data_IF_408764570938
#
_entry.id   IF_408764570938
#
_cell.length_a   1.000
_cell.length_b   1.000
_cell.length_c   1.000
_cell.angle_alpha   90.00
_cell.angle_beta   90.00
_cell.angle_gamma   90.00
#
_symmetry.space_group_name_H-M   'P 1'
#
loop_
_entity.id
_entity.type
_entity.pdbx_description
1 polymer ?
#
# COMPACT_ATOMS: atom_id res chain seq x y z
N UNK A 1 8.65 12.08 -11.00
CA UNK A 1 8.60 13.30 -11.35
C UNK A 1 8.26 13.60 -12.86
N UNK A 2 7.29 14.37 -13.24
CA UNK A 2 7.17 14.59 -14.79
C UNK A 2 7.87 15.94 -15.05
N UNK A 3 8.31 16.16 -15.70
CA UNK A 3 8.60 17.55 -16.64
C UNK A 3 8.86 16.84 -18.80
N UNK A 4 8.12 17.82 -18.74
CA UNK A 4 8.10 18.32 -20.43
C UNK A 4 8.86 19.28 -21.26
N UNK A 5 9.35 19.57 -22.61
CA UNK A 5 9.49 20.22 -22.97
C UNK A 5 8.55 20.73 -24.06
N UNK A 6 7.47 20.56 -24.35
CA UNK A 6 6.08 20.93 -24.80
C UNK A 6 5.44 22.23 -24.50
N UNK A 7 5.73 22.44 -23.27
CA UNK A 7 4.71 23.59 -22.31
C UNK A 7 5.54 24.79 -22.15
N UNK A 8 6.86 25.03 -22.97
CA UNK A 8 7.56 25.99 -22.32
C UNK A 8 8.27 26.08 -21.00
N UNK A 9 7.84 24.63 -19.91
CA UNK A 9 9.07 24.33 -18.84
C UNK A 9 9.91 24.65 -18.69
N UNK A 10 10.43 25.57 -17.76
CA UNK A 10 11.64 25.91 -17.25
C UNK A 10 12.31 24.27 -16.68
N UNK A 11 11.69 23.51 -16.46
CA UNK A 11 11.89 21.83 -15.97
C UNK A 11 12.22 21.46 -17.34
N UNK A 12 13.14 20.50 -17.70
CA UNK A 12 13.41 19.85 -18.48
C UNK A 12 13.55 18.45 -17.74
N UNK A 13 13.30 17.35 -18.97
CA UNK A 13 13.62 16.09 -18.48
C UNK A 13 15.02 15.69 -18.02
N UNK A 14 15.81 15.23 -17.06
CA UNK A 14 17.37 14.88 -16.80
C UNK A 14 17.09 13.21 -17.22
N UNK A 15 16.01 12.20 -17.08
CA UNK A 15 15.77 10.97 -17.14
C UNK A 15 14.74 10.57 -18.46
N UNK A 16 15.20 9.31 -19.07
CA UNK A 16 14.39 8.15 -19.87
C UNK A 16 14.24 7.21 -19.73
N UNK A 17 12.84 6.82 -19.51
CA UNK A 17 12.87 5.04 -19.66
C UNK A 17 13.03 4.30 -20.92
N UNK A 18 13.94 3.32 -20.65
CA UNK A 18 13.97 2.54 -22.26
C UNK A 18 14.33 1.24 -21.82
N UNK A 19 14.48 0.29 -22.61
CA UNK A 19 14.14 -1.37 -22.19
C UNK A 19 16.15 -1.50 -21.66
N UNK A 20 16.01 -2.31 -21.02
CA UNK A 20 17.55 -2.78 -20.49
C UNK A 20 18.37 -3.50 -21.55
N UNK A 21 19.45 -2.80 -21.48
CA UNK A 21 20.20 -3.25 -22.36
C UNK A 21 21.15 -4.29 -21.94
N UNK A 22 21.58 -4.16 -20.76
CA UNK A 22 22.68 -5.06 -20.29
C UNK A 22 22.03 -6.10 -20.06
N UNK A 23 20.73 -6.37 -19.76
CA UNK A 23 20.07 -7.74 -19.49
C UNK A 23 19.87 -8.83 -21.11
N UNK A 24 20.14 -9.50 -20.59
CA UNK A 24 20.11 -11.13 -21.91
C UNK A 24 19.19 -11.55 -22.16
N UNK A 25 18.03 -11.23 -21.43
CA UNK A 25 17.10 -12.05 -21.91
C UNK A 25 15.67 -10.57 -21.81
N UNK A 26 16.18 -9.35 -21.62
CA UNK A 26 15.59 -8.35 -22.11
C UNK A 26 15.77 -8.70 -23.61
N UNK A 27 17.22 -8.81 -24.06
CA UNK A 27 17.74 -8.10 -25.27
C UNK A 27 16.99 -9.47 -26.29
N UNK A 28 17.44 -10.93 -25.71
CA UNK A 28 16.41 -11.81 -26.41
C UNK A 28 14.51 -11.97 -26.45
N UNK A 29 13.72 -11.19 -25.56
CA UNK A 29 12.70 -10.70 -25.68
C UNK A 29 12.50 -10.31 -26.82
N UNK A 30 13.13 -8.56 -27.07
CA UNK A 30 13.04 -7.60 -27.76
C UNK A 30 12.81 -8.21 -29.23
N UNK A 31 13.98 -9.42 -29.38
CA UNK A 31 14.28 -9.91 -30.90
C UNK A 31 13.48 -11.49 -31.22
N UNK A 32 12.16 -11.48 -30.00
CA UNK A 32 11.30 -12.81 -30.33
C UNK A 32 10.05 -12.32 -31.00
N UNK A 33 9.19 -13.35 -31.22
CA UNK A 33 7.47 -13.05 -31.32
C UNK A 33 6.93 -13.02 -30.06
N UNK A 34 5.53 -12.28 -30.11
CA UNK A 34 4.55 -11.67 -29.30
C UNK A 34 4.17 -13.23 -28.40
N UNK A 35 4.05 -14.32 -29.19
CA UNK A 35 3.79 -15.48 -29.11
C UNK A 35 4.77 -16.28 -28.13
N UNK A 36 5.98 -16.09 -28.56
CA UNK A 36 6.83 -16.50 -27.49
C UNK A 36 7.27 -16.07 -26.69
N UNK A 37 6.81 -14.75 -26.34
CA UNK A 37 7.10 -13.87 -25.02
C UNK A 37 6.32 -14.60 -23.86
N UNK A 38 5.11 -14.57 -24.59
CA UNK A 38 3.22 -15.19 -24.22
C UNK A 38 4.08 -16.10 -23.30
N UNK A 39 4.35 -17.33 -24.01
CA UNK A 39 4.48 -18.84 -23.69
C UNK A 39 5.91 -19.74 -22.73
N UNK A 40 6.48 -18.30 -22.81
CA UNK A 40 7.88 -18.48 -22.17
C UNK A 40 8.14 -17.56 -20.88
N UNK A 41 7.73 -18.08 -19.80
CA UNK A 41 7.74 -17.47 -18.14
C UNK A 41 8.83 -16.64 -17.83
N UNK A 42 10.04 -16.68 -18.59
CA UNK A 42 11.79 -16.64 -18.53
C UNK A 42 11.67 -15.41 -18.84
N UNK A 43 11.08 -15.12 -20.36
CA UNK A 43 11.29 -14.14 -21.21
C UNK A 43 10.48 -12.72 -20.65
N UNK A 44 11.03 -12.07 -19.64
CA UNK A 44 10.42 -11.02 -18.86
C UNK A 44 11.40 -9.87 -19.23
N UNK A 45 10.99 -9.04 -20.35
CA UNK A 45 11.67 -7.67 -20.57
C UNK A 45 11.95 -6.58 -19.42
N UNK A 46 12.64 -5.89 -18.87
CA UNK A 46 12.91 -5.19 -18.28
C UNK A 46 12.89 -4.09 -18.93
N UNK A 47 12.39 -2.77 -18.07
CA UNK A 47 12.55 -1.36 -18.47
C UNK A 47 13.18 -0.70 -17.23
N UNK A 48 14.43 0.06 -17.76
CA UNK A 48 15.13 0.79 -16.57
C UNK A 48 15.18 2.32 -16.91
N UNK A 49 15.49 3.09 -16.17
CA UNK A 49 15.69 4.57 -15.99
C UNK A 49 16.77 5.11 -16.19
N UNK A 50 17.27 5.86 -17.10
CA UNK A 50 18.69 6.29 -17.38
C UNK A 50 19.03 7.90 -17.56
N UNK A 51 19.80 8.31 -17.32
CA UNK A 51 20.17 9.19 -17.19
C UNK A 51 20.64 10.10 -18.41
N UNK A 52 19.48 11.18 -19.32
CA UNK A 52 20.27 11.82 -20.52
C UNK A 52 21.42 12.92 -20.58
N UNK A 53 21.72 12.81 -19.21
CA UNK A 53 22.46 14.13 -19.21
C UNK A 53 23.09 13.82 -18.06
N UNK A 54 24.54 14.33 -17.23
CA UNK A 54 24.63 14.54 -15.61
C UNK A 54 23.85 14.82 -14.80
N UNK A 55 23.43 14.48 -13.40
CA UNK A 55 22.32 14.98 -12.69
C UNK A 55 23.20 15.04 -11.43
N UNK A 56 23.15 16.13 -11.20
CA UNK A 56 23.72 16.84 -9.54
C UNK A 56 23.40 16.05 -8.38
N UNK A 57 24.38 16.24 -7.60
CA UNK A 57 23.39 15.34 -5.61
C UNK A 57 22.75 16.92 -5.65
N UNK A 58 21.70 16.19 -5.06
CA UNK A 58 20.46 16.46 -4.70
C UNK A 58 19.29 16.75 -6.14
N UNK A 59 19.84 16.86 -6.88
CA UNK A 59 19.09 17.08 -7.94
C UNK A 59 17.93 16.30 -8.24
N UNK A 60 16.63 16.56 -8.39
CA UNK A 60 15.58 15.89 -8.87
C UNK A 60 15.65 15.25 -10.49
N UNK A 61 14.88 14.01 -10.10
CA UNK A 61 15.22 13.18 -11.11
C UNK A 61 13.62 13.32 -11.91
N UNK A 62 13.87 13.91 -13.18
CA UNK A 62 12.47 14.52 -14.09
C UNK A 62 12.39 13.65 -15.36
N UNK A 63 11.35 12.92 -15.66
CA UNK A 63 10.79 12.29 -17.15
C UNK A 63 9.72 12.45 -17.49
N UNK A 64 10.03 12.73 -18.53
CA UNK A 64 8.72 13.14 -20.04
C UNK A 64 7.70 12.13 -19.49
N UNK A 65 6.54 11.93 -19.03
CA UNK A 65 5.30 10.81 -19.33
C UNK A 65 4.18 10.60 -20.52
N UNK A 66 4.63 11.79 -21.52
CA UNK A 66 3.91 11.71 -22.37
C UNK A 66 3.06 12.64 -22.39
N UNK A 67 2.37 13.26 -23.45
CA UNK A 67 1.26 14.50 -23.73
C UNK A 67 0.23 14.35 -23.26
N UNK A 68 -0.10 13.22 -23.06
CA UNK A 68 -1.49 12.50 -22.92
C UNK A 68 -1.66 12.69 -21.03
N UNK A 69 -0.70 12.42 -20.43
CA UNK A 69 -0.58 12.71 -19.16
C UNK A 69 -0.55 14.38 -18.69
N UNK A 70 0.11 14.72 -19.80
CA UNK A 70 0.89 16.59 -18.83
C UNK A 70 -1.01 16.98 -19.12
N UNK A 71 -2.05 16.48 -20.40
CA UNK A 71 -3.03 17.03 -20.35
C UNK A 71 -4.18 16.89 -20.08
N UNK A 72 -4.00 15.42 -18.97
CA UNK A 72 -4.68 14.60 -18.05
C UNK A 72 -4.55 16.02 -16.76
N UNK A 73 -2.80 15.61 -16.52
CA UNK A 73 -2.52 16.28 -15.44
C UNK A 73 -2.99 18.07 -15.36
N UNK A 74 -3.38 18.54 -16.38
CA UNK A 74 -3.58 20.33 -16.53
C UNK A 74 -5.28 20.02 -16.25
N UNK A 75 -5.63 19.38 -17.02
CA UNK A 75 -7.25 19.05 -16.96
C UNK A 75 -7.71 19.15 -15.58
N UNK A 76 -7.27 17.74 -14.66
CA UNK A 76 -7.31 17.57 -13.20
C UNK A 76 -7.15 18.90 -12.15
N UNK A 77 -5.62 19.76 -12.69
CA UNK A 77 -5.77 21.25 -11.57
C UNK A 77 -6.58 22.00 -11.72
N UNK A 78 -6.89 22.02 -13.26
CA UNK A 78 -8.52 23.14 -13.35
C UNK A 78 -9.93 22.28 -12.40
N UNK A 79 -9.75 21.33 -12.58
CA UNK A 79 -11.32 20.88 -11.57
C UNK A 79 -11.02 20.61 -10.12
N UNK A 80 -9.95 20.40 -9.91
CA UNK A 80 -9.39 20.26 -8.60
C UNK A 80 -8.91 21.37 -8.13
N UNK A 81 -8.81 22.71 -8.55
CA UNK A 81 -9.16 23.86 -8.19
C UNK A 81 -10.42 24.32 -7.57
N UNK A 82 -11.08 24.15 -8.37
CA UNK A 82 -12.49 24.29 -8.21
C UNK A 82 -13.08 23.78 -7.12
N UNK A 83 -12.57 22.31 -7.15
CA UNK A 83 -13.18 21.40 -5.91
C UNK A 83 -12.68 21.87 -4.25
N UNK A 84 -11.50 22.09 -4.62
CA UNK A 84 -10.76 22.70 -3.14
C UNK A 84 -11.35 24.02 -2.59
N UNK A 85 -12.17 25.06 -3.03
CA UNK A 85 -12.83 26.15 -3.19
C UNK A 85 -14.53 25.52 -2.28
N UNK A 86 -14.36 24.18 -2.28
CA UNK A 86 -15.80 23.87 -1.59
C UNK A 86 -15.61 23.04 -0.79
N UNK A 87 -14.09 22.27 -0.54
CA UNK A 87 -14.10 21.16 0.88
C UNK A 87 -13.38 21.54 1.36
N UNK A 88 -12.51 22.65 1.83
CA UNK A 88 -11.56 23.80 2.53
C UNK A 88 -12.18 23.66 4.32
N UNK A 89 -13.65 22.24 4.89
CA UNK A 89 -13.59 22.17 6.00
C UNK A 89 -13.46 21.12 6.18
N UNK A 90 -12.79 19.96 5.96
CA UNK A 90 -12.32 18.51 6.75
C UNK A 90 -11.33 17.63 6.59
N UNK A 91 -10.62 17.95 5.70
CA UNK A 91 -9.23 16.78 5.19
C UNK A 91 -7.90 17.13 5.66
N UNK A 92 -7.27 18.03 6.27
CA UNK A 92 -5.41 18.08 6.76
C UNK A 92 -5.14 16.12 6.59
N UNK A 93 -5.07 16.17 5.78
CA UNK A 93 -4.32 14.65 6.52
C UNK A 93 -3.11 15.05 6.44
N UNK A 94 -2.85 14.86 7.75
CA UNK A 94 -1.10 15.15 8.44
C UNK A 94 -0.54 13.99 7.83
N UNK A 95 0.42 14.17 6.73
CA UNK A 95 0.71 12.60 6.40
C UNK A 95 1.35 11.73 7.48
N UNK A 96 1.71 10.37 7.04
CA UNK A 96 1.85 9.12 7.68
C UNK A 96 3.26 9.43 8.93
N UNK A 97 4.07 9.80 7.73
CA UNK A 97 5.51 10.35 8.80
C UNK A 97 5.41 11.29 9.24
N UNK A 98 4.90 12.31 9.11
CA UNK A 98 4.58 13.33 10.11
C UNK A 98 3.89 12.88 11.54
N UNK A 99 2.54 12.10 11.23
CA UNK A 99 1.96 11.48 12.53
C UNK A 99 2.82 10.13 13.33
N UNK A 100 4.03 9.70 12.56
CA UNK A 100 5.10 8.59 13.19
C UNK A 100 6.30 9.75 13.51
N UNK A 101 6.27 10.81 13.18
CA UNK A 101 7.60 11.78 13.80
C UNK A 101 6.70 12.76 15.18
N UNK A 102 6.13 13.11 14.99
CA UNK A 102 5.39 13.86 16.11
C UNK A 102 3.89 12.83 17.10
N UNK A 103 4.36 11.83 17.24
CA UNK A 103 3.76 10.98 17.80
C UNK A 103 2.46 11.15 18.91
N UNK A 104 2.56 12.85 19.54
CA UNK A 104 2.15 12.67 20.48
C UNK A 104 1.25 14.54 20.10
N UNK A 105 1.41 15.23 19.46
CA UNK A 105 0.76 16.23 18.88
C UNK A 105 -0.42 15.86 17.51
N UNK A 106 -0.72 14.82 17.02
CA UNK A 106 -1.29 14.46 16.25
C UNK A 106 -2.50 13.79 17.13
N UNK A 107 -4.17 14.16 16.94
CA UNK A 107 -5.08 13.24 17.16
C UNK A 107 -5.19 12.00 16.67
N UNK A 108 -5.66 11.35 17.46
CA UNK A 108 -5.18 9.95 17.78
C UNK A 108 -6.43 8.89 17.37
N UNK A 109 -7.49 9.52 17.36
CA UNK A 109 -8.63 8.66 16.88
C UNK A 109 -8.16 8.13 15.76
N UNK A 110 -8.54 6.94 15.20
CA UNK A 110 -8.77 6.55 14.14
C UNK A 110 -9.52 7.41 13.26
N UNK A 111 -9.05 7.33 11.89
CA UNK A 111 -9.93 8.13 11.02
C UNK A 111 -10.41 7.10 10.10
N UNK A 112 -10.99 7.59 8.81
CA UNK A 112 -11.69 7.11 7.86
C UNK A 112 -10.08 6.50 6.99
N UNK A 113 -8.99 6.78 7.14
CA UNK A 113 -7.83 6.97 6.28
C UNK A 113 -6.81 6.41 7.51
N UNK A 114 -6.30 6.50 8.44
CA UNK A 114 -5.21 6.38 9.18
C UNK A 114 -5.65 5.28 10.01
N UNK A 115 -4.86 3.98 10.65
CA UNK A 115 -4.95 3.77 11.94
C UNK A 115 -3.76 3.01 12.52
N UNK A 116 -3.53 2.55 13.45
CA UNK A 116 -2.73 2.26 14.31
C UNK A 116 -1.95 0.66 14.70
N UNK A 117 -0.97 0.37 14.43
CA UNK A 117 -0.44 -0.58 15.00
C UNK A 117 0.59 -0.38 16.54
N UNK A 118 0.76 -1.88 16.77
CA UNK A 118 1.51 -2.32 17.97
C UNK A 118 2.28 -3.64 17.59
N UNK A 119 3.25 -3.26 18.09
CA UNK A 119 4.98 -4.31 18.05
C UNK A 119 3.92 -6.21 18.70
N UNK A 120 3.72 -7.32 18.47
CA UNK A 120 3.04 -7.90 18.85
C UNK A 120 4.33 -8.43 19.63
N UNK A 121 5.41 -8.84 19.82
CA UNK A 121 6.43 -9.35 20.33
C UNK A 121 6.39 -8.26 21.84
N UNK A 122 5.82 -7.28 21.96
CA UNK A 122 6.40 -6.61 22.93
C UNK A 122 4.91 -6.75 23.46
N UNK A 123 4.05 -6.83 23.29
CA UNK A 123 2.32 -6.86 23.85
C UNK A 123 2.58 -8.62 24.53
N UNK A 124 2.88 -9.33 23.81
CA UNK A 124 3.19 -10.60 24.80
C UNK A 124 3.42 -10.54 25.98
N UNK A 125 4.66 -9.89 26.02
CA UNK A 125 5.90 -9.99 27.11
C UNK A 125 5.55 -9.07 28.31
N UNK A 126 4.56 -8.20 27.88
CA UNK A 126 4.28 -6.87 29.16
C UNK A 126 2.66 -7.25 29.44
N UNK A 127 1.93 -8.07 28.49
CA UNK A 127 0.29 -8.56 28.98
C UNK A 127 0.36 -9.37 29.91
N UNK A 128 1.28 -10.46 29.83
CA UNK A 128 1.67 -11.87 30.25
C UNK A 128 2.01 -11.44 32.20
N UNK A 129 2.44 -9.83 32.31
CA UNK A 129 2.80 -9.00 33.32
C UNK A 129 1.78 -8.85 34.48
N UNK A 130 0.51 -8.76 33.83
CA UNK A 130 -0.99 -8.68 34.82
C UNK A 130 -1.40 -7.18 34.35
N UNK A 131 -1.24 -6.06 33.95
CA UNK A 131 -1.70 -5.19 33.30
C UNK A 131 -2.92 -4.88 32.44
N UNK A 132 -3.21 -6.31 31.90
CA UNK A 132 -4.56 -6.28 31.02
C UNK A 132 -5.86 -5.89 31.48
N UNK A 133 -6.54 -5.04 31.35
CA UNK A 133 -8.07 -4.72 32.39
C UNK A 133 -8.68 -5.31 31.24
N UNK A 134 -9.61 -6.70 31.35
CA UNK A 134 -10.95 -6.94 30.35
C UNK A 134 -11.94 -6.40 30.17
N UNK A 135 -12.12 -5.83 29.12
CA UNK A 135 -13.29 -4.87 28.86
C UNK A 135 -14.18 -5.15 27.53
N UNK A 136 -15.36 -5.19 27.49
CA UNK A 136 -16.66 -5.76 26.45
C UNK A 136 -16.86 -5.01 26.29
N UNK A 137 -16.86 -4.49 24.39
CA UNK A 137 -17.66 -4.00 23.50
C UNK A 137 -17.21 -2.98 22.64
N UNK A 138 -17.07 -3.06 21.66
CA UNK A 138 -17.14 -2.37 20.74
C UNK A 138 -17.93 -2.57 19.01
N UNK A 139 -18.17 -2.17 18.17
CA UNK A 139 -18.83 -2.49 17.32
C UNK A 139 -17.80 -2.60 16.19
N UNK A 140 -17.30 -3.50 15.35
CA UNK A 140 -16.41 -3.63 14.25
C UNK A 140 -16.88 -3.57 12.73
N UNK A 141 -17.80 -2.51 12.79
CA UNK A 141 -18.40 -1.90 11.64
C UNK A 141 -17.00 -1.70 10.46
N UNK A 142 -14.99 -2.11 10.68
CA UNK A 142 -14.55 -2.17 9.77
C UNK A 142 -14.30 -3.52 9.75
N UNK A 143 -15.13 -4.37 8.82
CA UNK A 143 -14.80 -5.70 8.52
C UNK A 143 -13.81 -5.85 7.61
N UNK A 144 -12.89 -5.05 7.03
CA UNK A 144 -11.84 -4.88 6.08
C UNK A 144 -10.80 -5.60 6.43
N UNK A 145 -10.11 -5.64 8.10
CA UNK A 145 -9.01 -5.63 8.15
C UNK A 145 -8.32 -7.21 8.11
N UNK A 146 -8.23 -7.89 6.86
CA UNK A 146 -7.48 -9.11 6.91
C UNK A 146 -6.51 -9.44 6.31
N UNK A 147 -5.09 -9.35 7.48
CA UNK A 147 -3.94 -9.46 7.30
C UNK A 147 -3.81 -11.02 6.89
N UNK A 148 -2.93 -11.24 5.75
CA UNK A 148 -2.06 -12.71 6.06
C UNK A 148 -1.04 -12.31 6.85
N UNK A 149 -1.22 -13.00 8.54
CA UNK A 149 -0.41 -12.42 9.78
C UNK A 149 0.45 -13.40 10.20
N UNK A 150 0.66 -14.82 9.51
CA UNK A 150 1.57 -15.31 10.39
C UNK A 150 3.19 -14.87 10.14
N UNK A 151 3.70 -13.54 9.92
CA UNK A 151 5.03 -13.05 9.44
C UNK A 151 5.07 -11.78 9.73
N UNK A 152 3.90 -10.71 10.11
CA UNK A 152 4.26 -9.61 10.34
C UNK A 152 4.43 -9.44 12.35
N UNK A 153 5.08 -8.53 12.60
CA UNK A 153 5.49 -8.38 13.93
C UNK A 153 4.36 -7.54 14.45
N UNK A 154 3.04 -6.92 13.73
CA UNK A 154 2.48 -6.12 13.93
C UNK A 154 0.91 -6.21 14.44
N UNK A 155 0.36 -5.82 15.47
CA UNK A 155 -1.09 -6.12 15.31
C UNK A 155 -1.66 -4.58 15.83
N UNK A 156 -3.45 -4.62 15.43
CA UNK A 156 -4.23 -3.52 15.00
C UNK A 156 -4.03 -3.26 16.87
N UNK A 157 -3.99 -1.96 16.94
CA UNK A 157 -4.40 -1.01 18.43
C UNK A 157 -5.15 -0.16 18.23
N UNK A 158 -5.85 0.32 19.19
CA UNK A 158 -6.14 1.96 19.74
C UNK A 158 -5.61 2.39 20.66
N UNK A 159 -5.16 3.49 20.39
CA UNK A 159 -4.48 4.31 21.55
C UNK A 159 -5.69 5.09 22.51
N UNK A 160 -5.46 4.74 23.73
CA UNK A 160 -6.71 5.27 24.91
C UNK A 160 -6.44 6.07 25.58
N UNK A 161 -5.21 6.54 25.76
CA UNK A 161 -4.60 7.51 26.47
C UNK A 161 -2.42 7.68 25.83
N UNK A 162 -1.92 9.05 26.33
CA UNK A 162 -0.57 9.21 26.02
C UNK A 162 -0.07 10.26 27.42
N UNK A 163 1.04 9.70 27.03
CA UNK A 163 1.88 10.30 28.75
C UNK A 163 3.08 10.78 27.48
N UNK A 164 3.36 12.32 27.44
CA UNK A 164 3.80 12.80 26.54
C UNK A 164 5.54 12.70 27.83
N UNK A 165 5.53 13.11 28.69
CA UNK A 165 6.37 13.09 29.75
C UNK A 165 7.57 11.60 29.69
N UNK A 166 6.42 10.81 29.50
CA UNK A 166 7.65 9.12 29.34
C UNK A 166 7.37 8.58 28.19
N UNK A 167 6.72 9.28 27.07
CA UNK A 167 6.84 8.83 25.73
C UNK A 167 6.45 7.49 25.65
N UNK A 168 4.93 7.36 26.74
CA UNK A 168 4.45 6.13 26.25
C UNK A 168 2.74 6.45 25.67
N UNK A 169 1.90 5.15 25.34
CA UNK A 169 0.61 5.08 24.67
C UNK A 169 -0.11 4.22 26.09
N UNK A 170 -1.16 4.15 26.22
CA UNK A 170 -2.44 3.16 26.75
C UNK A 170 -2.63 2.88 25.54
N UNK A 171 -2.64 1.77 25.22
CA UNK A 171 -3.33 1.26 24.22
C UNK A 171 -4.58 -0.53 24.03
N UNK A 172 -5.67 -0.29 23.59
CA UNK A 172 -6.18 -1.52 23.40
C UNK A 172 -5.90 -2.15 22.47
N UNK A 173 -5.73 -3.31 22.37
CA UNK A 173 -5.86 -4.43 21.12
C UNK A 173 -6.28 -5.40 21.25
N UNK A 174 -6.60 -5.65 20.12
CA UNK A 174 -7.69 -7.02 19.70
C UNK A 174 -6.61 -8.47 19.68
N UNK A 175 -7.46 -9.42 20.76
CA UNK A 175 -6.55 -10.53 21.10
C UNK A 175 -7.94 -11.78 20.64
N UNK A 176 -6.96 -12.40 19.43
CA UNK A 176 -8.11 -13.68 19.30
C UNK A 176 -7.54 -14.71 20.30
N UNK A 177 -8.52 -15.65 20.63
CA UNK A 177 -8.56 -16.77 21.33
C UNK A 177 -7.71 -17.86 21.55
N UNK A 178 -7.68 -17.73 19.52
CA UNK A 178 -7.44 -18.94 18.67
C UNK A 178 -5.70 -18.83 19.22
N UNK A 179 -4.90 -17.63 19.25
CA UNK A 179 -3.59 -17.00 19.75
C UNK A 179 -3.03 -17.92 20.89
N UNK A 180 -3.90 -17.58 22.04
CA UNK A 180 -3.69 -18.35 23.33
C UNK A 180 -3.64 -20.09 23.46
N UNK A 181 -4.22 -20.93 22.07
CA UNK A 181 -4.10 -22.47 22.20
C UNK A 181 -2.75 -22.86 21.61
N UNK A 182 -1.51 -22.03 21.37
CA UNK A 182 -0.50 -22.13 21.03
C UNK A 182 0.30 -23.24 21.89
N UNK A 183 0.07 -23.85 22.50
CA UNK A 183 0.81 -25.40 23.66
C UNK A 183 0.00 -26.15 23.61
N UNK A 184 -1.16 -26.59 22.79
CA UNK A 184 -1.28 -28.56 22.83
C UNK A 184 -1.24 -28.55 21.46
N UNK A 185 0.67 -29.23 21.93
CA UNK A 185 0.55 -29.73 20.60
C UNK A 185 0.05 -31.61 20.37
N UNK A 186 -0.21 -32.10 19.27
CA UNK A 186 0.03 -32.83 18.64
C UNK A 186 -1.74 -32.99 17.65
N UNK A 187 -1.56 -32.55 16.72
CA UNK A 187 -2.30 -32.53 15.10
C UNK A 187 -1.91 -32.12 14.48
N UNK A 188 -1.02 -33.38 13.47
CA UNK A 188 -0.57 -32.95 12.43
C UNK A 188 -0.67 -31.82 11.29
N UNK A 189 0.09 -31.05 10.44
CA UNK A 189 -0.11 -30.08 9.66
C UNK A 189 -0.68 -30.90 8.85
N UNK A 190 -1.89 -30.87 7.90
CA UNK A 190 -2.35 -31.12 6.68
C UNK A 190 -1.68 -29.82 6.09
N UNK A 191 -1.17 -29.95 5.16
CA UNK A 191 -1.16 -29.01 3.93
C UNK A 191 -2.17 -28.03 3.52
N UNK A 192 -1.78 -26.90 3.77
CA UNK A 192 -2.54 -25.38 2.66
C UNK A 192 -0.67 -24.28 2.43
N UNK A 193 -1.12 -24.51 1.33
CA UNK A 193 0.00 -23.37 0.61
C UNK A 193 -0.90 -21.80 1.28
N UNK A 194 -0.26 -20.71 1.35
CA UNK A 194 -0.53 -19.71 0.99
C UNK A 194 -0.76 -19.03 -0.62
N UNK A 195 -1.93 -18.04 -0.76
CA UNK A 195 -1.38 -16.92 -1.70
C UNK A 195 -2.94 -16.41 -1.77
N UNK A 196 -2.79 -14.66 -1.71
CA UNK A 196 -3.29 -13.57 -2.25
C UNK A 196 -5.22 -13.47 -2.46
N UNK A 197 -5.46 -11.83 -2.56
CA UNK A 197 -7.00 -11.41 -2.83
C UNK A 197 -6.78 -10.54 -3.70
N UNK A 198 -8.50 -9.99 -3.82
CA UNK A 198 -8.54 -8.90 -4.11
C UNK A 198 -9.81 -8.49 -4.40
N UNK A 199 -10.30 -7.16 -4.35
CA UNK A 199 -11.17 -6.67 -3.46
C UNK A 199 -12.31 -6.24 -4.87
N UNK A 200 -13.64 -7.05 -4.42
CA UNK A 200 -15.02 -5.77 -4.56
C UNK A 200 -16.06 -6.36 -3.47
N UNK A 201 -16.09 -5.18 -2.79
CA UNK A 201 -17.70 -5.07 -2.28
C UNK A 201 -18.33 -5.55 -1.11
N UNK A 202 -17.69 -6.46 0.45
CA UNK A 202 -18.88 -6.78 1.65
C UNK A 202 -18.80 -8.29 1.46
N UNK A 203 -17.58 -9.25 0.77
CA UNK A 203 -17.57 -10.68 0.87
C UNK A 203 -15.92 -10.84 0.79
N UNK A 204 -14.73 -11.75 1.26
CA UNK A 204 -13.83 -12.05 0.62
C UNK A 204 -13.81 -13.07 0.39
N UNK A 205 -13.48 -13.23 -0.83
CA UNK A 205 -13.75 -14.16 -1.39
C UNK A 205 -11.86 -14.58 -2.38
N UNK A 206 -11.93 -15.92 -2.31
CA UNK A 206 -10.80 -16.77 -2.56
C UNK A 206 -11.00 -17.81 -3.81
N UNK A 207 -10.07 -17.76 -4.15
CA UNK A 207 -9.97 -18.93 -5.66
C UNK A 207 -9.52 -20.01 -5.17
N UNK A 208 -9.93 -21.18 -4.98
CA UNK A 208 -9.62 -22.66 -4.98
C UNK A 208 -8.77 -23.21 -5.59
N UNK A 209 -7.89 -24.18 -5.57
CA UNK A 209 -7.10 -25.02 -6.56
C UNK A 209 -7.86 -25.67 -7.55
N UNK A 210 -9.15 -25.52 -7.69
CA UNK A 210 -9.80 -25.66 -8.59
C UNK A 210 -10.32 -24.63 -9.33
N UNK A 211 -10.10 -23.53 -8.89
CA UNK A 211 -10.55 -22.42 -9.89
C UNK A 211 -11.80 -21.91 -9.52
N UNK A 212 -13.05 -22.49 -7.96
CA UNK A 212 -14.09 -21.97 -8.11
C UNK A 212 -13.94 -20.45 -7.25
N UNK A 213 -14.26 -19.92 -6.91
CA UNK A 213 -14.23 -18.66 -6.20
C UNK A 213 -15.48 -19.21 -5.28
N UNK A 214 -14.99 -18.91 -3.73
CA UNK A 214 -15.40 -19.20 -2.68
C UNK A 214 -15.29 -17.61 -1.35
N UNK A 215 -16.43 -18.02 -0.57
CA UNK A 215 -16.40 -16.73 0.52
C UNK A 215 -15.59 -17.41 1.84
N UNK A 216 -14.81 -16.56 1.91
CA UNK A 216 -14.75 -16.48 3.67
C UNK A 216 -15.56 -15.41 4.62
N UNK A 217 -16.32 -16.51 5.28
CA UNK A 217 -17.04 -15.64 6.43
C UNK A 217 -16.23 -14.72 7.19
N UNK A 218 -16.83 -13.70 7.32
CA UNK A 218 -15.83 -12.58 8.25
C UNK A 218 -15.35 -13.23 9.56
N UNK A 219 -13.81 -13.11 9.94
CA UNK A 219 -13.71 -13.89 11.16
C UNK A 219 -13.99 -12.82 12.49
N UNK A 220 -15.00 -13.53 12.83
CA UNK A 220 -15.41 -12.74 14.14
C UNK A 220 -14.62 -12.38 14.81
N UNK A 221 -14.37 -11.75 15.29
CA UNK A 221 -13.06 -11.24 16.54
C UNK A 221 -13.75 -11.29 18.00
N UNK A 222 -13.11 -11.59 18.61
CA UNK A 222 -13.42 -11.70 19.66
C UNK A 222 -13.98 -10.25 20.48
N UNK A 223 -15.54 -10.03 21.58
CA UNK A 223 -15.60 -8.94 21.80
C UNK A 223 -14.16 -8.49 22.51
N UNK A 224 -13.58 -8.96 23.15
CA UNK A 224 -12.52 -8.93 24.26
C UNK A 224 -11.00 -8.06 23.69
N UNK A 225 -11.05 -7.23 24.25
CA UNK A 225 -9.61 -6.44 23.99
C UNK A 225 -9.22 -6.13 25.27
N UNK A 226 -7.66 -6.11 25.10
CA UNK A 226 -6.98 -6.09 26.05
C UNK A 226 -5.86 -4.32 26.38
N UNK A 227 -5.97 -3.95 27.15
CA UNK A 227 -5.22 -2.82 27.57
C UNK A 227 -4.06 -2.71 27.94
N UNK A 228 -2.97 -2.65 27.11
CA UNK A 228 -1.80 -2.76 27.62
C UNK A 228 -1.33 -1.05 28.08
N UNK A 229 -1.00 -0.76 29.13
CA UNK A 229 -0.60 0.67 29.79
C UNK A 229 0.93 0.87 29.69
N UNK A 230 1.28 2.18 29.65
CA UNK A 230 2.51 2.79 29.23
C UNK A 230 3.52 2.18 27.99
N UNK A 231 2.72 1.51 26.97
CA UNK A 231 3.64 0.97 25.84
C UNK A 231 4.54 1.98 25.40
N UNK A 232 5.51 1.73 25.10
CA UNK A 232 6.59 2.67 24.11
C UNK A 232 6.39 3.05 22.90
N UNK A 233 6.37 4.52 22.62
CA UNK A 233 5.80 5.34 21.54
C UNK A 233 6.75 4.00 20.49
N UNK A 234 8.06 3.69 20.72
CA UNK A 234 8.51 3.63 19.66
C UNK A 234 7.85 2.01 19.06
N UNK A 235 6.76 1.10 19.84
CA UNK A 235 6.04 0.34 19.42
C UNK A 235 4.76 0.48 18.84
N UNK A 236 4.27 1.55 18.73
CA UNK A 236 2.94 2.09 17.74
C UNK A 236 3.62 2.52 16.65
N UNK A 237 2.54 2.18 15.64
CA UNK A 237 2.92 2.69 14.11
C UNK A 237 1.80 3.44 13.59
N UNK A 238 1.54 4.47 13.57
CA UNK A 238 0.61 5.27 12.69
C UNK A 238 0.62 4.57 11.01
N UNK A 239 0.11 3.99 10.65
CA UNK A 239 -0.38 3.27 8.75
C UNK A 239 -1.48 4.07 7.95
N UNK A 240 -1.15 4.20 7.01
CA UNK A 240 -2.57 4.35 6.11
C UNK A 240 -3.28 2.94 5.79
N UNK A 241 -5.07 3.13 6.29
CA UNK A 241 -5.86 1.91 5.98
C UNK A 241 -5.35 1.54 4.70
N UNK A 242 -5.08 0.56 4.33
CA UNK A 242 -5.26 -0.26 2.99
C UNK A 242 -6.69 0.50 2.03
N UNK A 243 -5.96 0.68 0.73
CA UNK A 243 -6.89 1.46 -0.39
C UNK A 243 -7.42 2.58 0.42
N UNK A 244 -7.24 3.43 1.40
CA UNK A 244 -7.81 4.41 2.13
C UNK A 244 -6.51 5.65 1.90
N UNK A 245 -5.23 5.27 1.15
CA UNK A 245 -4.45 6.34 0.64
C UNK A 245 -4.55 7.30 -0.25
N UNK A 246 -3.46 8.73 0.07
CA UNK A 246 -4.15 9.51 -0.39
C UNK A 246 -4.34 9.30 -2.11
N UNK A 247 -3.38 8.31 -3.00
CA UNK A 247 -4.02 8.24 -3.94
C UNK A 247 -5.16 7.52 -4.54
N UNK A 248 -5.71 6.99 -3.72
CA UNK A 248 -7.09 6.16 -3.54
C UNK A 248 -8.50 6.98 -3.36
N UNK A 249 -7.78 8.00 -2.71
CA UNK A 249 -9.29 9.25 -2.76
C UNK A 249 -10.15 9.55 -3.87
N UNK A 250 -11.56 9.85 -3.81
CA UNK A 250 -12.41 10.55 -4.86
C UNK A 250 -11.60 11.47 -4.93
N UNK A 251 -11.47 11.70 -6.73
CA UNK A 251 -10.56 13.19 -6.96
C UNK A 251 -9.19 13.07 -6.96
N UNK A 252 -8.42 12.18 -6.41
CA UNK A 252 -6.95 12.11 -6.64
C UNK A 252 -6.87 11.68 -7.83
N UNK A 253 -5.23 12.68 -8.90
CA UNK A 253 -5.31 11.84 -9.92
C UNK A 253 -4.88 10.91 -9.82
N UNK A 254 -5.14 10.67 -11.28
CA UNK A 254 -4.39 8.87 -11.66
C UNK A 254 -4.27 9.00 -13.09
N UNK A 255 -3.28 8.89 -13.28
CA UNK A 255 -3.36 8.49 -15.31
C UNK A 255 -2.21 7.74 -15.03
N UNK A 256 -2.42 7.39 -16.40
CA UNK A 256 -1.13 5.90 -16.96
C UNK A 256 -0.03 6.67 -17.29
N UNK A 257 1.14 5.97 -17.15
CA UNK A 257 2.36 6.93 -17.90
C UNK A 257 2.15 6.01 -19.41
N UNK A 258 2.49 7.17 -20.14
CA UNK A 258 2.56 6.35 -21.61
C UNK A 258 4.11 6.02 -21.83
N UNK A 259 4.22 4.83 -22.75
CA UNK A 259 5.22 4.58 -23.29
C UNK A 259 4.95 4.54 -24.70
N UNK A 260 6.26 5.35 -25.14
CA UNK A 260 6.02 5.94 -26.62
C UNK A 260 6.21 4.09 -27.52
N UNK A 261 5.17 4.51 -28.61
CA UNK A 261 4.84 3.10 -29.08
C UNK A 261 6.32 3.29 -30.12
N UNK A 262 7.37 3.89 -30.14
CA UNK A 262 9.16 3.99 -30.77
C UNK A 262 9.78 2.91 -30.37
N UNK A 263 8.93 2.72 -28.45
CA UNK A 263 10.28 1.75 -27.70
C UNK A 263 9.41 0.39 -27.72
N UNK A 264 8.11 0.31 -28.61
CA UNK A 264 8.01 -1.58 -29.09
C UNK A 264 8.60 -1.98 -30.13
N UNK A 265 8.95 -3.04 -30.08
CA UNK A 265 9.18 -4.48 -31.36
C UNK A 265 8.80 -3.76 -32.45
N UNK A 266 8.54 -3.60 -33.55
CA UNK A 266 7.58 -4.07 -34.54
C UNK A 266 6.94 -5.29 -34.25
N UNK A 267 7.67 -6.05 -34.34
CA UNK A 267 6.80 -7.72 -34.14
C UNK A 267 5.79 -8.18 -33.05
N UNK A 268 5.91 -6.86 -32.00
CA UNK A 268 5.47 -6.96 -30.78
C UNK A 268 3.76 -6.02 -31.24
N UNK A 269 4.08 -4.78 -32.41
CA UNK A 269 2.69 -4.37 -32.62
C UNK A 269 1.56 -5.05 -33.44
N UNK A 270 0.65 -4.76 -33.12
CA UNK A 270 -0.44 -5.23 -33.25
C UNK A 270 -1.11 -4.13 -35.21
N UNK A 271 -0.22 -4.42 -36.17
CA UNK A 271 -0.35 -4.25 -37.23
C UNK A 271 -1.36 -4.18 -38.07
N UNK A 272 -1.82 -5.55 -37.55
CA UNK A 272 -3.53 -6.50 -38.19
C UNK A 272 -4.95 -5.65 -38.72
N UNK A 273 -5.13 -4.42 -37.44
CA UNK A 273 -6.70 -3.77 -37.69
C UNK A 273 -6.10 -2.44 -38.18
N UNK A 274 -5.13 -1.63 -38.98
CA UNK A 274 -5.16 -0.54 -39.54
C UNK A 274 -5.40 -0.62 -41.32
N UNK A 275 -6.39 -1.60 -41.61
CA UNK A 275 -6.99 -1.52 -43.35
C UNK A 275 -9.11 -1.20 -42.75
#
# INVERSE_FOLDING_TARGET
NHASVRKGSNRHPNAKIRWATDHTETQKSLHSSLEFVKENEAAKPFLEFVAIRDIEPDEEVLIDYGETWEDAWDGHLTDWSLRQSLDDQEISSVSILEMNRNKFDVSHSWSNVHMTFCDKVKISSETLKGNAIKFLGLDNDDEHLNFGYDEIPLVPCKIQGKNREKETFDVAYYWNDSDALGNLSSVPPTKYSSEYLIETSDVAYYWNELGNLSSVPPTKYSSEYLILKNLSAKYVHFVEKPGRSDDRRAGSFRHELMIPDDMFPESWKDLSNDI
#
